data_IF_140752226426
#
_entry.id   IF_140752226426
#
_cell.length_a   1.000
_cell.length_b   1.000
_cell.length_c   1.000
_cell.angle_alpha   90.00
_cell.angle_beta   90.00
_cell.angle_gamma   90.00
#
_symmetry.space_group_name_H-M   'P 1'
#
loop_
_entity.id
_entity.type
_entity.pdbx_description
1 polymer ?
#
# COMPACT_ATOMS: atom_id res chain seq x y z
N UNK A 1 -23.47 -13.74 25.48
CA UNK A 1 -21.89 -12.80 25.52
C UNK A 1 -22.54 -12.10 24.78
N UNK A 2 -22.28 -10.21 25.09
CA UNK A 2 -22.34 -9.21 23.77
C UNK A 2 -20.63 -9.78 23.05
N UNK A 3 -20.77 -9.48 21.75
CA UNK A 3 -19.73 -9.03 20.72
C UNK A 3 -19.64 -7.88 20.86
N UNK A 4 -18.74 -7.45 21.07
CA UNK A 4 -17.98 -6.12 20.83
C UNK A 4 -16.93 -6.23 19.76
N UNK A 5 -17.57 -4.88 18.66
CA UNK A 5 -16.36 -5.14 17.15
C UNK A 5 -15.37 -3.69 17.46
N UNK A 6 -14.17 -4.44 17.73
CA UNK A 6 -13.11 -3.17 18.01
C UNK A 6 -12.49 -3.43 16.41
N UNK A 7 -12.01 -1.76 16.21
CA UNK A 7 -11.22 -1.46 14.99
C UNK A 7 -9.99 -0.98 15.62
N UNK A 8 -8.93 -2.02 14.69
CA UNK A 8 -7.69 -1.66 14.71
C UNK A 8 -7.60 0.01 13.87
N UNK A 9 -6.53 0.55 14.08
CA UNK A 9 -5.87 1.81 13.37
C UNK A 9 -4.44 2.01 13.73
N UNK A 10 -3.66 2.84 13.09
CA UNK A 10 -2.59 3.70 13.00
C UNK A 10 -1.69 3.82 14.53
N UNK A 11 -3.20 4.15 14.79
CA UNK A 11 -2.55 5.27 16.27
C UNK A 11 -2.98 3.82 17.40
N UNK A 12 -3.88 3.11 17.23
CA UNK A 12 -4.54 1.52 18.41
C UNK A 12 -4.49 0.23 17.76
N UNK A 13 -3.31 -0.24 17.56
CA UNK A 13 -3.74 -1.55 17.15
C UNK A 13 -2.62 -2.89 18.54
N UNK A 14 -3.64 -4.14 18.08
CA UNK A 14 -2.70 -5.29 19.13
C UNK A 14 -1.79 -5.99 17.42
N UNK A 15 -0.55 -6.50 18.07
CA UNK A 15 0.17 -7.02 17.37
C UNK A 15 -0.29 -8.48 16.99
N UNK A 16 -1.06 -8.62 18.32
CA UNK A 16 -1.43 -10.57 18.29
C UNK A 16 0.10 -11.20 18.60
N UNK A 17 -0.04 -12.62 18.73
CA UNK A 17 0.74 -13.47 18.47
C UNK A 17 0.98 -14.82 18.45
N UNK A 18 2.24 -15.18 17.64
CA UNK A 18 2.44 -16.77 17.30
C UNK A 18 2.68 -17.59 18.20
N UNK A 19 2.15 -18.95 18.17
CA UNK A 19 2.71 -19.73 19.40
C UNK A 19 3.12 -21.17 18.15
N UNK A 20 4.19 -21.09 18.61
CA UNK A 20 5.06 -22.33 17.54
C UNK A 20 5.55 -23.36 18.61
N UNK A 21 4.87 -24.78 18.26
CA UNK A 21 4.91 -25.67 19.49
C UNK A 21 6.42 -26.79 18.85
N UNK A 22 6.50 -26.84 17.52
CA UNK A 22 7.22 -28.10 16.78
C UNK A 22 7.62 -27.48 15.26
N UNK A 23 7.73 -26.40 15.51
CA UNK A 23 8.46 -25.88 13.89
C UNK A 23 9.46 -25.19 14.48
N UNK A 24 9.83 -24.63 12.87
CA UNK A 24 10.47 -23.27 12.81
C UNK A 24 10.13 -22.14 12.73
N UNK A 25 9.81 -21.25 13.71
CA UNK A 25 9.50 -19.79 13.78
C UNK A 25 9.66 -19.09 12.50
N UNK A 26 10.72 -19.25 11.85
CA UNK A 26 10.52 -18.36 10.20
C UNK A 26 9.47 -18.98 9.20
N UNK A 27 8.73 -20.06 9.35
CA UNK A 27 7.74 -20.72 8.25
C UNK A 27 6.70 -20.01 8.62
N UNK A 28 6.86 -19.25 9.58
CA UNK A 28 5.43 -18.01 10.13
C UNK A 28 5.57 -16.97 10.07
N UNK A 29 5.01 -16.50 8.39
CA UNK A 29 5.00 -14.94 7.98
C UNK A 29 3.96 -14.39 9.24
N UNK A 30 4.69 -13.65 10.32
CA UNK A 30 3.28 -12.98 11.48
C UNK A 30 3.52 -11.51 11.02
N UNK A 31 3.08 -10.19 10.89
CA UNK A 31 3.13 -9.16 11.17
C UNK A 31 1.39 -8.37 11.08
N UNK A 32 1.48 -7.51 12.08
CA UNK A 32 0.27 -6.21 11.84
C UNK A 32 0.17 -5.41 10.65
N UNK A 33 -0.27 -5.07 9.73
CA UNK A 33 0.19 -4.20 8.84
C UNK A 33 0.23 -2.82 9.62
N UNK A 34 -0.76 -2.47 10.52
CA UNK A 34 -0.47 -1.13 10.98
C UNK A 34 0.83 -1.45 11.37
N UNK A 35 1.30 -2.02 12.11
CA UNK A 35 2.63 -2.01 12.89
C UNK A 35 3.53 -2.39 12.05
N UNK A 36 4.03 -2.87 10.28
CA UNK A 36 4.52 -2.30 9.19
C UNK A 36 4.19 -0.92 8.71
N UNK A 37 3.26 -0.49 8.78
CA UNK A 37 3.08 0.95 8.37
C UNK A 37 3.42 2.29 9.36
N UNK A 38 3.68 2.04 10.77
CA UNK A 38 3.84 2.75 11.64
C UNK A 38 5.67 3.00 11.53
N UNK A 39 6.54 1.59 10.90
CA UNK A 39 7.42 1.65 11.11
C UNK A 39 8.35 1.99 9.54
N UNK A 40 7.37 2.12 8.53
CA UNK A 40 7.46 2.26 6.96
C UNK A 40 7.80 4.21 7.14
N UNK A 41 8.36 4.31 6.29
CA UNK A 41 8.46 6.20 5.84
C UNK A 41 7.39 6.13 4.80
N UNK A 42 7.06 7.51 5.03
CA UNK A 42 5.82 7.52 3.76
C UNK A 42 5.92 7.35 2.34
N UNK A 43 4.45 6.45 1.90
CA UNK A 43 5.23 6.04 0.28
C UNK A 43 5.70 5.09 0.00
N UNK A 44 6.73 4.46 1.01
CA UNK A 44 7.57 3.07 1.03
C UNK A 44 6.02 1.94 0.75
N UNK A 45 6.34 1.05 -0.43
CA UNK A 45 5.77 -0.14 -0.74
C UNK A 45 6.72 -1.26 -0.22
N UNK A 46 5.67 -1.45 0.91
CA UNK A 46 6.55 -2.84 1.45
C UNK A 46 5.20 -4.30 1.38
N UNK A 47 6.08 -5.26 0.58
CA UNK A 47 5.60 -6.14 0.54
C UNK A 47 5.22 -6.61 1.87
N UNK A 48 3.36 -7.14 2.04
CA UNK A 48 3.54 -8.23 3.48
C UNK A 48 2.65 -9.21 3.61
N UNK A 49 2.70 -9.64 1.87
CA UNK A 49 2.25 -10.81 1.40
C UNK A 49 2.78 -10.96 0.27
N UNK A 50 3.03 -12.17 -0.79
CA UNK A 50 3.63 -12.25 -2.10
C UNK A 50 2.67 -13.92 -2.00
N UNK A 51 2.25 -14.41 -3.33
CA UNK A 51 1.86 -15.48 -4.11
C UNK A 51 2.36 -15.46 -5.86
N UNK A 52 3.34 -16.00 -6.12
CA UNK A 52 4.65 -15.99 -7.29
C UNK A 52 4.68 -14.04 -7.51
N UNK A 53 4.02 -14.24 -8.43
CA UNK A 53 4.37 -12.07 -9.12
C UNK A 53 3.25 -11.18 -8.09
N UNK A 54 2.15 -11.90 -7.56
CA UNK A 54 1.03 -11.04 -6.98
C UNK A 54 1.27 -10.52 -5.57
N UNK A 55 2.08 -9.27 -5.11
CA UNK A 55 2.02 -8.90 -3.86
C UNK A 55 1.02 -7.96 -3.31
N UNK A 56 1.02 -7.99 -1.94
CA UNK A 56 -0.11 -7.17 -0.67
C UNK A 56 0.98 -5.76 -0.43
N UNK A 57 0.95 -4.87 -0.81
CA UNK A 57 2.29 -3.50 0.13
C UNK A 57 1.18 -2.69 0.71
N UNK A 58 1.68 -3.01 2.30
CA UNK A 58 1.78 -1.74 2.58
C UNK A 58 1.90 -0.66 2.39
N UNK A 59 1.04 0.42 2.57
CA UNK A 59 1.84 1.51 2.11
C UNK A 59 1.20 2.65 3.40
N UNK A 60 1.92 3.26 4.13
CA UNK A 60 1.91 4.47 4.87
C UNK A 60 1.49 5.75 3.74
N UNK A 61 0.69 6.16 4.00
CA UNK A 61 0.17 7.84 3.24
C UNK A 61 0.00 8.86 4.09
N UNK A 62 1.52 9.65 3.97
CA UNK A 62 1.26 11.09 4.80
C UNK A 62 2.07 12.23 3.94
N UNK A 63 0.67 13.45 3.65
CA UNK A 63 1.14 14.43 2.86
C UNK A 63 0.70 14.01 1.57
N UNK A 64 1.27 14.24 0.36
CA UNK A 64 1.32 14.12 -0.71
C UNK A 64 2.65 13.28 -1.40
N UNK A 65 2.16 12.34 -2.41
CA UNK A 65 2.91 11.36 -3.25
C UNK A 65 3.80 12.39 -4.82
N UNK A 66 4.59 11.79 -5.02
CA UNK A 66 4.93 11.77 -6.22
C UNK A 66 3.82 11.13 -7.39
N UNK A 67 4.21 11.41 -8.59
CA UNK A 67 3.32 10.33 -9.55
C UNK A 67 3.60 9.17 -9.25
N UNK A 68 2.81 8.36 -9.64
CA UNK A 68 2.96 6.93 -10.42
C UNK A 68 2.57 5.98 -11.38
N UNK A 69 2.44 4.99 -11.60
CA UNK A 69 1.90 4.66 -12.77
C UNK A 69 2.31 2.90 -13.11
N UNK A 70 1.38 2.17 -13.40
CA UNK A 70 1.93 0.71 -14.13
C UNK A 70 1.23 0.47 -15.22
N UNK A 71 1.44 -0.39 -15.58
CA UNK A 71 1.32 -1.08 -17.46
C UNK A 71 -0.04 -1.74 -16.35
N UNK A 72 -0.74 -2.52 -15.42
CA UNK A 72 -1.47 -2.96 -15.00
C UNK A 72 -2.61 -2.81 -13.85
N UNK A 73 -3.57 -2.72 -13.66
CA UNK A 73 -4.82 -2.37 -12.85
C UNK A 73 -4.33 -3.12 -11.79
N UNK A 74 -4.46 -1.97 -10.44
CA UNK A 74 -3.56 -2.47 -9.07
C UNK A 74 -5.34 -1.82 -8.01
N UNK A 75 -5.18 -2.18 -6.90
CA UNK A 75 -6.78 -2.00 -5.83
C UNK A 75 -5.93 -1.70 -4.92
N UNK A 76 -6.58 -0.57 -4.44
CA UNK A 76 -5.75 0.48 -2.90
C UNK A 76 -7.00 -0.31 -2.07
N UNK A 77 -7.03 -0.56 -1.11
CA UNK A 77 -7.77 -0.42 -0.07
C UNK A 77 -7.54 0.42 0.92
N UNK A 78 -8.37 1.36 1.84
CA UNK A 78 -8.04 2.69 2.65
C UNK A 78 -8.21 1.74 3.91
N UNK A 79 -7.23 1.20 4.56
CA UNK A 79 -7.92 0.60 6.54
C UNK A 79 -7.35 1.72 6.59
N UNK A 80 -7.07 2.61 7.44
CA UNK A 80 -6.87 3.86 8.36
C UNK A 80 -6.76 5.18 7.42
N UNK A 81 -7.25 5.80 8.35
CA UNK A 81 -7.19 7.78 7.80
C UNK A 81 -8.36 7.56 6.63
N UNK A 82 -8.36 9.18 5.48
CA UNK A 82 -8.44 9.76 4.41
C UNK A 82 -7.28 9.42 3.43
N UNK A 83 -7.65 9.07 2.55
CA UNK A 83 -7.05 8.92 1.29
C UNK A 83 -7.70 9.85 0.11
N UNK A 84 -7.27 11.03 -0.88
CA UNK A 84 -7.74 11.54 -1.91
C UNK A 84 -6.64 10.86 -2.63
N UNK A 85 -7.02 10.28 -3.98
CA UNK A 85 -6.16 9.61 -4.84
C UNK A 85 -6.84 10.96 -5.86
N UNK A 86 -5.81 10.93 -6.78
CA UNK A 86 -5.39 11.89 -8.09
C UNK A 86 -5.59 11.15 -9.42
N UNK A 87 -6.14 11.73 -10.16
CA UNK A 87 -5.66 10.39 -11.43
C UNK A 87 -5.75 11.42 -12.37
N UNK A 88 -4.65 11.52 -13.74
CA UNK A 88 -4.09 12.04 -14.90
C UNK A 88 -3.72 11.26 -16.04
N UNK A 89 -4.17 11.71 -17.01
CA UNK A 89 -3.75 10.70 -18.53
C UNK A 89 -2.10 11.07 -18.23
N UNK A 90 -1.50 9.90 -18.82
CA UNK A 90 0.20 9.96 -18.85
C UNK A 90 0.31 10.69 -20.46
N UNK A 91 1.30 11.44 -20.71
CA UNK A 91 2.18 11.48 -21.59
C UNK A 91 2.52 10.32 -23.05
N UNK A 92 2.25 10.83 -24.19
CA UNK A 92 2.03 9.66 -24.90
C UNK A 92 3.51 9.03 -25.07
N UNK A 93 3.46 7.65 -25.12
CA UNK A 93 5.35 7.17 -25.02
C UNK A 93 5.93 7.28 -23.77
N UNK A 94 5.48 7.39 -22.63
CA UNK A 94 5.71 7.64 -21.28
C UNK A 94 6.09 6.22 -21.15
N UNK A 95 7.47 5.58 -20.56
CA UNK A 95 7.78 4.44 -20.51
C UNK A 95 7.40 4.09 -18.97
N UNK A 96 6.76 2.57 -18.69
CA UNK A 96 6.39 2.00 -17.56
C UNK A 96 6.89 1.07 -17.24
N UNK A 97 7.05 0.31 -15.89
CA UNK A 97 7.84 -1.10 -15.09
C UNK A 97 6.81 -1.89 -16.49
N UNK A 98 7.48 -2.83 -16.41
CA UNK A 98 6.93 -4.21 -16.97
C UNK A 98 6.03 -4.87 -15.79
N UNK A 99 6.28 -4.44 -14.54
CA UNK A 99 5.20 -5.06 -13.40
C UNK A 99 5.73 -4.09 -12.32
N UNK A 100 4.52 -3.98 -11.19
CA UNK A 100 4.66 -2.89 -10.53
C UNK A 100 4.13 -2.28 -11.06
N UNK A 101 4.28 -1.02 -9.39
CA UNK A 101 4.37 0.46 -9.89
C UNK A 101 5.40 1.42 -9.96
N UNK A 102 5.88 2.18 -10.72
CA UNK A 102 6.83 3.11 -10.27
C UNK A 102 6.81 4.58 -10.47
N UNK A 103 7.46 5.72 -10.20
CA UNK A 103 6.87 7.23 -9.86
C UNK A 103 7.42 7.01 -11.27
N UNK A 104 6.66 8.50 -11.87
CA UNK A 104 6.65 8.51 -13.19
C UNK A 104 6.90 10.33 -13.28
N UNK A 105 7.39 10.91 -13.92
CA UNK A 105 8.27 12.30 -13.87
C UNK A 105 6.63 13.37 -13.43
N UNK A 106 6.70 14.54 -12.87
CA UNK A 106 5.36 15.74 -13.10
C UNK A 106 5.02 16.16 -14.12
N UNK A 107 5.53 16.27 -15.56
CA UNK A 107 5.45 16.39 -16.69
C UNK A 107 5.04 15.28 -17.32
N UNK A 108 5.11 14.14 -17.01
CA UNK A 108 4.27 12.87 -17.73
C UNK A 108 2.92 13.07 -17.43
N UNK A 109 2.51 13.57 -16.17
CA UNK A 109 1.10 13.37 -15.61
C UNK A 109 0.38 14.75 -16.22
N UNK A 110 -0.51 14.43 -17.05
CA UNK A 110 -0.75 15.74 -18.24
C UNK A 110 -2.17 16.43 -17.92
N UNK A 111 -3.05 15.62 -18.44
CA UNK A 111 -4.52 16.16 -17.93
C UNK A 111 -5.03 15.42 -16.78
N UNK A 112 -5.67 16.47 -15.83
CA UNK A 112 -6.70 15.58 -14.66
C UNK A 112 -7.69 15.02 -15.46
N UNK A 113 -8.04 13.89 -14.79
CA UNK A 113 -9.33 12.80 -14.95
C UNK A 113 -10.23 13.13 -14.13
N UNK A 114 -9.63 13.08 -13.05
CA UNK A 114 -10.09 12.91 -11.61
C UNK A 114 -9.76 12.61 -10.44
N UNK A 115 -10.88 12.94 -9.19
CA UNK A 115 -10.30 12.19 -8.19
C UNK A 115 -11.59 11.51 -6.96
N UNK A 116 -10.87 11.04 -6.35
CA UNK A 116 -11.41 10.22 -5.52
C UNK A 116 -11.06 10.04 -3.58
N UNK A 117 -11.83 10.34 -2.84
CA UNK A 117 -11.68 10.56 -1.18
C UNK A 117 -12.28 9.45 -1.14
N UNK A 118 -11.41 8.77 -0.25
CA UNK A 118 -11.56 7.21 0.39
C UNK A 118 -11.01 7.56 1.66
N UNK A 119 -11.83 6.66 2.31
CA UNK A 119 -12.24 6.43 3.81
C UNK A 119 -11.42 4.82 4.43
N UNK A 120 -11.36 4.57 5.38
CA UNK A 120 -11.40 2.79 6.11
C UNK A 120 -12.88 2.18 5.37
N UNK A 121 -12.22 1.10 4.74
CA UNK A 121 -13.08 0.31 3.86
C UNK A 121 -13.26 0.70 2.64
N UNK A 122 -13.14 1.90 1.75
CA UNK A 122 -13.45 2.38 0.04
C UNK A 122 -11.75 1.40 -0.31
N UNK A 123 -12.65 0.76 -1.13
CA UNK A 123 -11.09 0.27 -2.19
C UNK A 123 -11.64 1.19 -3.88
N UNK A 124 -10.40 1.59 -3.88
CA UNK A 124 -10.10 2.39 -5.11
C UNK A 124 -9.13 1.52 -6.22
N UNK A 125 -9.67 1.24 -7.74
CA UNK A 125 -9.05 1.16 -9.28
C UNK A 125 -7.78 1.99 -9.11
N UNK A 126 -6.90 1.53 -9.71
CA UNK A 126 -5.41 2.77 -9.89
C UNK A 126 -5.56 2.15 -11.40
N UNK A 127 -6.01 2.80 -12.39
CA UNK A 127 -6.17 2.52 -13.65
C UNK A 127 -4.88 1.78 -14.56
N UNK A 128 -4.42 1.06 -15.52
CA UNK A 128 -3.24 0.54 -16.00
C UNK A 128 -3.41 1.88 -17.13
N UNK A 129 -1.81 2.29 -17.32
CA UNK A 129 -1.51 3.25 -18.23
C UNK A 129 -1.80 4.61 -17.81
N UNK A 130 -2.23 4.72 -16.63
CA UNK A 130 -2.88 6.21 -15.72
C UNK A 130 -1.98 7.11 -14.86
N UNK A 131 -1.56 7.67 -14.81
CA UNK A 131 -0.85 8.87 -13.23
C UNK A 131 -1.55 9.05 -12.35
N UNK A 132 -1.57 8.42 -10.89
CA UNK A 132 -2.13 8.29 -9.80
C UNK A 132 -1.04 9.28 -8.94
N UNK A 133 -1.74 9.96 -8.20
CA UNK A 133 -1.13 9.87 -6.77
C UNK A 133 -1.71 9.91 -5.60
N UNK A 134 -1.43 9.34 -3.98
CA UNK A 134 -1.88 9.85 -2.93
C UNK A 134 -1.77 11.05 -2.02
N UNK A 135 -2.05 11.71 -1.72
CA UNK A 135 -2.52 12.54 -0.82
C UNK A 135 -3.23 12.62 0.61
N UNK A 136 -2.91 12.54 1.78
CA UNK A 136 -3.73 12.47 3.13
C UNK A 136 -3.23 13.59 4.09
N UNK A 137 -4.07 14.55 5.00
CA UNK A 137 -4.01 15.25 5.94
C UNK A 137 -3.43 15.05 6.99
N UNK A 138 -3.53 13.73 7.17
CA UNK A 138 -2.78 12.83 8.29
C UNK A 138 -2.27 11.62 8.20
N UNK A 139 -1.54 10.76 9.00
CA UNK A 139 -1.04 9.32 8.75
C UNK A 139 -2.62 8.58 7.88
N UNK A 140 -1.76 7.79 6.92
CA UNK A 140 -3.36 6.79 6.45
C UNK A 140 -2.57 5.56 6.02
N UNK A 141 -3.13 4.60 6.09
CA UNK A 141 -2.64 3.17 5.89
C UNK A 141 -3.60 2.77 4.46
N UNK A 142 -2.70 2.30 3.32
CA UNK A 142 -3.18 1.47 2.27
C UNK A 142 -2.73 0.05 2.23
N UNK A 143 -3.78 -0.56 1.94
CA UNK A 143 -3.04 -2.40 1.24
C UNK A 143 -3.57 -1.96 -0.36
N UNK A 144 -2.11 -2.09 -0.94
CA UNK A 144 -2.28 -2.48 -2.22
C UNK A 144 -2.03 -3.47 -2.87
N UNK A 145 -3.28 -4.13 -3.62
CA UNK A 145 -2.85 -5.18 -4.39
C UNK A 145 -2.17 -5.18 -5.63
N UNK A 146 -1.05 -5.37 -5.89
CA UNK A 146 -0.54 -5.56 -7.63
C UNK A 146 0.13 -6.15 -7.59
N UNK A 147 0.97 -6.86 -8.69
CA UNK A 147 2.35 -7.60 -8.99
C UNK A 147 3.73 -6.61 -8.75
N UNK A 148 4.29 -7.75 -8.40
CA UNK A 148 5.66 -6.77 -7.78
C UNK A 148 6.58 -6.10 -8.49
N UNK A 149 7.12 -4.66 -8.33
CA UNK A 149 8.10 -4.17 -9.16
C UNK A 149 8.90 -4.09 -8.75
N UNK A 150 9.89 -2.64 -9.32
CA UNK A 150 10.97 -2.29 -9.07
C UNK A 150 11.28 -1.92 -7.64
N UNK A 151 10.15 -0.84 -7.40
CA UNK A 151 10.01 -0.20 -6.39
C UNK A 151 9.17 -1.01 -5.08
N UNK A 152 8.97 -2.53 -5.52
CA UNK A 152 8.60 -3.25 -4.06
C UNK A 152 9.52 -3.30 -3.38
N UNK A 153 9.54 -3.44 -1.92
CA UNK A 153 10.35 -3.56 -0.79
C UNK A 153 10.38 -4.95 0.12
N UNK A 154 10.77 -5.53 0.41
CA UNK A 154 10.36 -7.04 0.84
C UNK A 154 11.54 -6.71 2.30
N UNK A 155 11.03 -5.89 2.83
CA UNK A 155 11.93 -5.64 4.46
C UNK A 155 10.90 -5.95 5.77
N UNK A 156 9.90 -6.46 5.61
CA UNK A 156 8.53 -7.13 5.93
C UNK A 156 9.38 -7.67 7.81
N UNK A 157 10.66 -8.63 7.16
CA UNK A 157 11.50 -9.17 7.76
C UNK A 157 11.65 -8.48 9.23
N UNK A 158 12.19 -7.35 8.84
CA UNK A 158 13.45 -6.63 9.38
C UNK A 158 11.95 -5.93 10.81
N UNK A 159 11.25 -5.51 9.77
CA UNK A 159 9.92 -5.08 10.80
C UNK A 159 9.09 -6.06 11.95
N UNK A 160 8.72 -7.49 11.24
CA UNK A 160 7.93 -8.62 12.33
C UNK A 160 8.91 -9.48 12.89
N UNK A 161 9.64 -9.52 13.09
CA UNK A 161 10.35 -10.73 13.51
C UNK A 161 11.50 -10.21 14.73
N UNK A 162 10.85 -8.78 15.06
CA UNK A 162 11.36 -7.99 15.97
C UNK A 162 10.21 -8.73 17.37
N UNK A 163 10.24 -10.10 18.18
CA UNK A 163 9.97 -10.40 19.06
C UNK A 163 10.25 -9.23 20.36
#
# INVERSE_FOLDING_TARGET
MAYETRLASLASYEKGGVEVIDDDPKNYAFSNIFEVASLAKPFELIAVAKNFEYVLEAVRVEGTSGWRAAAHDQSALVLDGEVEFTFKTLRAGQALPESGSAGVPEDAAETLMGRVVARRGHLTLLPAGRAYRYSSPGPAVLLVQTVEGPETQFRWAEICQTA
#
